data_IF_653987996564
#
_entry.id   IF_653987996564
#
_cell.length_a   1.000
_cell.length_b   1.000
_cell.length_c   1.000
_cell.angle_alpha   90.00
_cell.angle_beta   90.00
_cell.angle_gamma   90.00
#
_symmetry.space_group_name_H-M   'P 1'
#
loop_
_entity.id
_entity.type
_entity.pdbx_description
1 polymer ?
#
# COMPACT_ATOMS: atom_id res chain seq x y z
N UNK A 1 29.48 -44.45 -43.86
CA UNK A 1 27.48 -44.74 -44.15
C UNK A 1 26.62 -43.75 -42.93
N UNK A 2 26.45 -43.27 -43.31
CA UNK A 2 24.87 -42.46 -43.55
C UNK A 2 23.90 -42.85 -42.08
N UNK A 3 23.78 -41.50 -41.85
CA UNK A 3 22.29 -40.93 -41.26
C UNK A 3 21.93 -41.60 -39.96
N UNK A 4 21.24 -40.98 -39.15
CA UNK A 4 20.42 -39.93 -39.46
C UNK A 4 19.73 -39.32 -37.53
N UNK A 5 19.91 -37.90 -37.51
CA UNK A 5 19.31 -37.02 -36.49
C UNK A 5 18.23 -37.09 -36.78
N UNK A 6 17.63 -37.43 -35.84
CA UNK A 6 15.68 -37.09 -35.35
C UNK A 6 15.31 -35.37 -34.23
N UNK A 7 15.25 -34.66 -35.37
CA UNK A 7 15.03 -33.25 -34.83
C UNK A 7 13.71 -33.44 -34.03
N UNK A 8 13.09 -33.00 -33.03
CA UNK A 8 12.13 -32.97 -32.16
C UNK A 8 11.42 -30.95 -32.65
N UNK A 9 9.85 -31.45 -33.16
CA UNK A 9 9.65 -30.00 -33.72
C UNK A 9 9.07 -29.57 -32.96
N UNK A 10 9.41 -27.99 -32.27
CA UNK A 10 8.60 -26.98 -31.85
C UNK A 10 7.52 -26.65 -32.44
N UNK A 11 6.31 -27.15 -32.17
CA UNK A 11 5.29 -26.19 -32.88
C UNK A 11 5.36 -24.43 -31.56
N UNK A 12 5.18 -24.24 -32.81
CA UNK A 12 3.84 -22.85 -32.27
C UNK A 12 3.77 -21.67 -31.21
N UNK A 13 4.34 -20.56 -31.87
CA UNK A 13 3.66 -19.35 -31.38
C UNK A 13 3.55 -18.08 -32.29
N UNK A 14 2.19 -17.83 -33.12
CA UNK A 14 2.29 -17.28 -33.90
C UNK A 14 2.58 -15.68 -33.97
N UNK A 15 3.63 -14.71 -34.99
CA UNK A 15 3.68 -13.65 -35.03
C UNK A 15 2.29 -13.12 -35.94
N UNK A 16 1.98 -11.64 -35.57
CA UNK A 16 0.83 -11.54 -36.22
C UNK A 16 0.47 -9.91 -35.51
N UNK A 17 0.28 -9.01 -35.57
CA UNK A 17 0.73 -8.22 -36.68
C UNK A 17 -0.19 -6.86 -36.50
N UNK A 18 0.41 -5.69 -36.71
CA UNK A 18 0.26 -4.23 -36.68
C UNK A 18 -0.94 -4.17 -37.31
N UNK A 19 -2.13 -3.83 -37.21
CA UNK A 19 -3.20 -3.46 -37.89
C UNK A 19 -3.96 -2.04 -37.83
N UNK A 20 -3.55 -1.45 -38.83
CA UNK A 20 -4.00 0.45 -38.59
C UNK A 20 -5.50 0.24 -38.70
N UNK A 21 -6.22 1.35 -37.97
CA UNK A 21 -7.27 1.85 -37.93
C UNK A 21 -7.82 1.68 -39.38
N UNK A 22 -9.29 1.61 -39.49
CA UNK A 22 -10.17 1.84 -40.18
C UNK A 22 -11.62 2.92 -39.19
N UNK A 23 -11.91 3.44 -39.62
CA UNK A 23 -13.29 4.09 -38.98
C UNK A 23 -14.76 3.50 -39.21
N UNK A 24 -15.20 3.48 -38.23
CA UNK A 24 -16.78 3.49 -38.36
C UNK A 24 -17.55 4.84 -38.30
N UNK A 25 -18.06 5.25 -38.83
CA UNK A 25 -19.24 6.03 -39.03
C UNK A 25 -20.25 4.82 -38.70
N UNK A 26 -20.94 5.42 -37.81
CA UNK A 26 -22.29 4.59 -37.61
C UNK A 26 -23.18 5.66 -36.58
N UNK A 27 -24.28 5.73 -37.05
CA UNK A 27 -25.40 7.00 -36.34
C UNK A 27 -26.25 6.31 -36.03
N UNK A 28 -26.48 7.24 -34.69
CA UNK A 28 -28.03 7.03 -33.79
C UNK A 28 -27.83 5.94 -32.66
N UNK A 29 -28.35 6.80 -31.73
CA UNK A 29 -29.19 6.51 -30.79
C UNK A 29 -29.09 7.54 -29.30
N UNK A 30 -29.89 8.05 -28.97
CA UNK A 30 -29.70 9.09 -27.61
C UNK A 30 -30.84 8.47 -26.86
N UNK A 31 -29.87 8.03 -25.60
CA UNK A 31 -30.15 7.45 -24.19
C UNK A 31 -29.83 7.81 -22.93
N UNK A 32 -30.42 9.03 -22.87
CA UNK A 32 -29.86 9.81 -21.69
C UNK A 32 -28.75 8.93 -20.35
N UNK A 33 -27.69 8.68 -20.30
CA UNK A 33 -26.98 8.31 -19.29
C UNK A 33 -26.72 9.32 -18.53
N UNK A 34 -27.61 8.85 -17.46
CA UNK A 34 -27.65 10.00 -16.14
C UNK A 34 -25.76 10.29 -15.94
N UNK A 35 -25.31 11.16 -15.07
CA UNK A 35 -23.88 11.02 -15.07
C UNK A 35 -23.34 9.96 -13.95
N UNK A 36 -22.48 9.01 -14.71
CA UNK A 36 -21.90 8.16 -14.20
C UNK A 36 -20.86 9.33 -12.98
N UNK A 37 -21.47 9.57 -12.09
CA UNK A 37 -20.37 10.01 -10.58
C UNK A 37 -19.57 8.91 -10.61
N UNK A 38 -18.26 9.41 -11.38
CA UNK A 38 -17.02 8.81 -11.51
C UNK A 38 -16.82 8.34 -9.52
N UNK A 39 -17.66 7.69 -8.86
CA UNK A 39 -16.83 7.60 -7.61
C UNK A 39 -15.36 7.96 -7.60
N UNK A 40 -14.70 8.34 -7.06
CA UNK A 40 -13.26 8.76 -6.62
C UNK A 40 -12.34 7.67 -5.77
N UNK A 41 -11.64 7.34 -6.46
CA UNK A 41 -10.62 6.35 -5.71
C UNK A 41 -11.17 6.19 -4.58
N UNK A 42 -10.45 5.46 -3.54
CA UNK A 42 -11.38 5.09 -2.53
C UNK A 42 -10.61 6.43 -1.23
N UNK A 43 -11.52 6.83 -0.25
CA UNK A 43 -11.21 7.81 0.61
C UNK A 43 -9.62 8.07 0.93
N UNK A 44 -9.17 9.37 0.34
CA UNK A 44 -7.54 9.52 0.73
C UNK A 44 -7.50 9.72 2.51
N UNK A 45 -6.63 8.96 2.71
CA UNK A 45 -6.27 8.01 4.18
C UNK A 45 -6.10 9.73 4.91
N UNK A 46 -6.57 10.16 5.98
CA UNK A 46 -6.18 11.45 6.16
C UNK A 46 -5.90 11.14 8.16
N UNK A 47 -5.14 12.32 8.88
CA UNK A 47 -5.12 12.16 10.59
C UNK A 47 -6.49 12.21 11.31
N UNK A 48 -7.73 12.46 10.11
CA UNK A 48 -9.04 12.52 10.91
C UNK A 48 -9.57 11.16 11.25
N UNK A 49 -9.13 10.07 10.43
CA UNK A 49 -9.73 8.49 10.37
C UNK A 49 -8.74 8.25 11.36
N UNK A 50 -7.94 8.58 11.96
CA UNK A 50 -7.21 7.65 13.38
C UNK A 50 -8.30 8.68 14.62
N UNK A 51 -9.02 7.24 14.98
CA UNK A 51 -10.21 7.33 15.81
C UNK A 51 -9.34 7.65 17.44
N UNK A 52 -10.17 8.64 18.52
CA UNK A 52 -9.52 8.08 19.74
C UNK A 52 -8.71 7.15 20.30
N UNK A 53 -8.38 7.00 21.22
CA UNK A 53 -7.14 6.17 21.98
C UNK A 53 -6.88 5.23 21.13
N UNK A 54 -6.36 5.71 19.50
CA UNK A 54 -5.38 4.82 18.64
C UNK A 54 -4.03 5.04 18.40
N UNK A 55 -3.03 4.03 18.31
CA UNK A 55 -1.91 4.38 17.39
C UNK A 55 -2.20 3.76 15.88
N UNK A 56 -1.73 5.41 14.85
CA UNK A 56 -2.40 5.43 13.76
C UNK A 56 -0.89 5.19 13.32
N UNK A 57 -1.63 3.92 11.82
CA UNK A 57 -0.08 4.19 10.40
C UNK A 57 -0.55 4.24 8.92
N UNK A 58 0.33 5.03 8.60
CA UNK A 58 0.00 5.09 6.50
C UNK A 58 1.52 4.55 6.13
N UNK A 59 0.65 3.74 5.23
CA UNK A 59 1.85 3.18 3.81
C UNK A 59 2.52 4.69 3.48
N UNK A 60 1.65 5.36 2.83
CA UNK A 60 2.52 6.75 2.21
C UNK A 60 2.95 7.84 3.77
N UNK A 61 3.96 8.58 3.15
CA UNK A 61 3.76 10.00 3.98
C UNK A 61 3.16 10.92 4.16
N UNK A 62 2.40 12.17 4.86
CA UNK A 62 1.49 12.89 5.28
C UNK A 62 0.17 12.11 5.35
N UNK A 63 0.36 11.15 6.18
CA UNK A 63 -1.30 10.29 6.53
C UNK A 63 -2.05 9.67 5.28
N UNK A 64 -1.17 9.31 4.44
CA UNK A 64 -2.26 8.67 2.70
C UNK A 64 -2.18 7.55 2.72
N UNK A 65 -2.88 7.09 1.82
CA UNK A 65 -3.26 5.77 1.05
C UNK A 65 -3.91 4.69 2.67
N UNK A 66 -3.24 3.17 2.42
CA UNK A 66 -3.25 2.32 3.31
C UNK A 66 -3.52 2.77 4.64
N UNK A 67 -4.53 2.46 5.41
CA UNK A 67 -4.27 2.89 7.07
C UNK A 67 -5.12 2.09 8.10
N UNK A 68 -4.47 1.58 9.07
CA UNK A 68 -3.93 0.69 10.05
C UNK A 68 -4.22 1.69 11.33
N UNK A 69 -4.68 1.11 12.59
CA UNK A 69 -5.08 1.50 13.66
C UNK A 69 -4.80 0.57 14.85
N UNK A 70 -4.52 0.46 16.25
CA UNK A 70 -3.91 -0.44 16.90
C UNK A 70 -4.35 0.12 18.31
N UNK A 71 -5.06 -0.77 19.14
CA UNK A 71 -5.25 -0.85 20.19
C UNK A 71 -4.40 -1.17 21.17
N UNK A 72 -3.90 -2.27 21.25
CA UNK A 72 -2.83 -2.91 22.23
C UNK A 72 -1.21 -2.51 21.26
N UNK A 73 -0.57 -3.53 22.17
CA UNK A 73 1.06 -3.01 21.63
C UNK A 73 1.16 -4.21 20.77
N UNK A 74 1.93 -4.06 19.77
CA UNK A 74 2.12 -5.17 18.50
C UNK A 74 3.40 -5.50 19.06
N UNK A 75 3.94 -7.06 19.26
CA UNK A 75 5.42 -7.34 19.05
C UNK A 75 5.76 -7.55 17.75
N UNK A 76 4.95 -7.68 16.56
CA UNK A 76 5.16 -7.90 15.47
C UNK A 76 4.48 -7.05 14.52
N UNK A 77 3.97 -6.17 13.87
CA UNK A 77 3.35 -5.81 12.71
C UNK A 77 2.42 -7.19 12.07
N UNK A 78 1.17 -7.11 11.89
CA UNK A 78 0.75 -7.87 11.26
C UNK A 78 0.75 -8.22 9.75
N UNK A 79 0.90 -9.28 8.96
CA UNK A 79 0.93 -9.74 8.19
C UNK A 79 0.68 -10.29 7.12
N UNK A 80 -0.94 -9.81 7.16
CA UNK A 80 -1.97 -10.60 7.17
C UNK A 80 -2.35 -10.29 5.42
N UNK A 81 -3.74 -9.75 4.76
CA UNK A 81 -4.34 -9.42 3.74
C UNK A 81 -3.49 -7.76 3.20
N UNK A 82 -3.34 -7.02 4.14
CA UNK A 82 -2.43 -5.66 4.37
C UNK A 82 -1.03 -6.57 4.93
N UNK A 83 -0.11 -6.42 4.29
CA UNK A 83 0.74 -6.47 4.80
C UNK A 83 1.97 -5.15 5.76
N UNK A 84 1.55 -5.37 6.47
CA UNK A 84 2.09 -3.65 7.39
C UNK A 84 3.80 -3.55 7.60
N UNK A 85 3.96 -4.95 7.85
CA UNK A 85 6.06 -4.55 8.33
C UNK A 85 6.47 -3.70 7.50
N UNK A 86 7.14 -3.18 7.36
CA UNK A 86 8.29 -1.92 6.31
C UNK A 86 7.23 -1.58 5.01
N UNK A 87 5.82 -1.06 5.61
CA UNK A 87 5.90 -0.54 4.77
C UNK A 87 4.82 0.89 5.27
N UNK A 88 5.07 1.01 6.51
CA UNK A 88 4.70 2.61 7.63
C UNK A 88 5.44 3.69 6.97
N UNK A 89 5.16 4.75 6.77
CA UNK A 89 5.82 5.84 6.10
C UNK A 89 5.36 7.06 6.91
N UNK A 90 4.15 6.88 7.63
CA UNK A 90 3.44 7.73 8.76
C UNK A 90 2.79 7.53 9.67
N UNK A 91 3.01 7.94 11.02
CA UNK A 91 2.10 7.26 12.42
C UNK A 91 1.56 8.70 12.92
N UNK A 92 0.97 8.56 13.97
CA UNK A 92 0.42 9.22 14.66
C UNK A 92 -0.13 8.47 15.89
N UNK A 93 -0.05 9.30 17.21
CA UNK A 93 -0.28 8.75 18.64
C UNK A 93 -1.78 9.47 18.60
N UNK A 94 -3.04 9.07 18.96
CA UNK A 94 -4.41 9.89 19.14
C UNK A 94 -4.40 9.14 20.72
N UNK A 95 -4.30 8.55 21.57
CA UNK A 95 -3.67 8.10 23.19
C UNK A 95 -3.66 9.09 23.84
N UNK A 96 -4.13 9.06 24.87
CA UNK A 96 -3.58 9.83 26.35
C UNK A 96 -2.15 9.37 26.90
N UNK A 97 -1.88 8.04 26.32
CA UNK A 97 -0.36 7.96 26.81
C UNK A 97 0.53 7.86 25.52
N UNK A 98 2.23 7.83 26.14
CA UNK A 98 3.16 7.52 25.12
C UNK A 98 3.08 6.53 24.15
N UNK A 99 3.41 6.40 23.30
CA UNK A 99 3.83 5.10 22.13
C UNK A 99 5.08 5.29 21.57
N UNK A 100 6.11 4.23 21.73
CA UNK A 100 7.04 3.76 20.48
C UNK A 100 7.22 2.94 19.47
N UNK A 101 6.96 3.59 17.74
CA UNK A 101 7.54 2.89 17.28
C UNK A 101 8.73 1.95 16.78
N UNK A 102 8.90 0.83 16.47
CA UNK A 102 10.27 0.45 15.95
C UNK A 102 10.40 -0.19 14.98
N UNK A 103 12.05 -0.10 14.35
CA UNK A 103 12.25 -0.99 12.93
C UNK A 103 12.58 -2.18 12.93
N UNK A 104 12.43 -2.86 14.18
CA UNK A 104 12.48 -4.08 14.44
C UNK A 104 11.67 -4.98 15.24
N UNK A 105 11.22 -6.10 15.05
CA UNK A 105 10.34 -7.17 15.47
C UNK A 105 10.60 -7.16 17.10
N UNK A 106 10.06 -7.30 17.98
CA UNK A 106 10.69 -7.11 19.37
C UNK A 106 10.19 -6.26 20.23
N UNK A 107 10.04 -5.14 19.64
CA UNK A 107 10.39 -3.45 20.13
C UNK A 107 11.66 -2.83 20.76
N UNK A 108 12.35 -3.51 19.53
CA UNK A 108 14.08 -3.29 19.35
C UNK A 108 14.47 -2.57 17.98
N UNK A 109 15.43 -2.51 17.79
CA UNK A 109 16.32 -1.13 16.88
C UNK A 109 16.33 -0.07 17.05
N UNK A 110 16.33 0.73 15.94
CA UNK A 110 15.68 1.94 15.75
C UNK A 110 14.30 2.46 16.13
N UNK A 111 14.04 3.58 17.00
CA UNK A 111 13.13 3.72 17.59
C UNK A 111 12.30 5.28 17.48
N UNK A 112 10.83 5.84 17.18
CA UNK A 112 10.05 6.61 17.08
C UNK A 112 9.25 6.67 18.60
N UNK A 113 9.46 7.55 19.19
CA UNK A 113 8.89 8.20 20.23
C UNK A 113 7.54 8.92 20.16
N UNK A 114 6.38 9.05 20.07
CA UNK A 114 5.55 10.02 20.16
C UNK A 114 4.69 10.14 21.55
N UNK A 115 5.17 11.10 22.33
CA UNK A 115 3.53 11.82 22.90
C UNK A 115 2.49 11.58 22.52
N UNK A 116 1.71 11.71 23.68
CA UNK A 116 -0.33 11.97 23.33
C UNK A 116 -0.01 13.14 22.68
N UNK A 117 -0.86 12.68 21.24
CA UNK A 117 -1.18 13.78 20.02
C UNK A 117 0.06 14.10 19.34
N UNK A 118 0.57 13.06 19.20
CA UNK A 118 1.81 13.88 18.08
C UNK A 118 2.23 12.36 17.30
N UNK A 119 2.86 12.95 16.10
CA UNK A 119 2.94 11.95 15.21
C UNK A 119 3.81 12.58 14.41
N UNK A 120 4.62 12.07 12.76
CA UNK A 120 5.04 12.27 12.09
C UNK A 120 5.10 11.36 10.91
N UNK A 121 5.42 11.83 9.93
CA UNK A 121 5.74 11.19 8.66
C UNK A 121 7.53 11.52 8.05
N UNK A 122 7.54 10.26 7.27
CA UNK A 122 9.09 9.86 7.08
C UNK A 122 9.26 9.38 5.15
N UNK A 123 10.17 9.79 4.59
CA UNK A 123 10.57 9.60 3.74
C UNK A 123 11.84 9.52 3.18
N UNK A 124 12.09 8.52 2.42
CA UNK A 124 13.75 8.78 1.96
C UNK A 124 14.49 9.95 1.85
N UNK A 125 15.71 9.88 2.70
CA UNK A 125 16.42 8.32 2.88
C UNK A 125 16.33 8.17 4.82
N UNK A 126 15.08 8.79 5.38
CA UNK A 126 14.50 8.58 6.67
C UNK A 126 14.78 6.90 7.01
N UNK A 127 15.59 6.56 7.88
CA UNK A 127 15.50 5.31 8.54
C UNK A 127 13.84 4.37 8.71
N UNK A 128 12.81 5.24 9.21
CA UNK A 128 11.83 4.80 9.77
C UNK A 128 10.60 4.48 8.33
N UNK A 129 11.25 5.19 7.28
CA UNK A 129 10.32 5.03 6.27
C UNK A 129 10.14 3.87 5.74
N UNK A 130 9.23 2.82 5.68
CA UNK A 130 8.75 2.03 5.41
C UNK A 130 9.86 0.86 5.59
N UNK A 131 10.05 1.08 7.30
CA UNK A 131 10.82 -0.15 8.15
C UNK A 131 10.38 -0.59 9.53
N UNK A 132 9.16 -0.02 9.47
CA UNK A 132 8.29 -0.13 10.55
C UNK A 132 8.05 -1.54 11.28
N UNK A 133 8.40 -2.16 12.32
CA UNK A 133 8.31 -3.58 12.32
C UNK A 133 7.07 -3.78 13.71
N UNK A 134 7.17 -3.25 15.21
CA UNK A 134 6.80 -3.21 16.08
C UNK A 134 6.43 -2.42 16.77
N UNK A 135 5.41 -2.18 18.03
CA UNK A 135 4.86 -0.88 18.21
C UNK A 135 3.79 -0.76 20.25
N UNK A 136 5.13 -0.30 20.83
CA UNK A 136 4.98 -0.31 22.11
C UNK A 136 3.87 0.38 22.84
N UNK A 137 3.29 0.66 24.10
CA UNK A 137 2.66 1.40 24.47
C UNK A 137 2.43 2.06 26.01
N UNK A 138 3.02 2.16 26.57
CA UNK A 138 3.09 2.80 28.03
C UNK A 138 2.07 3.25 28.72
#
# INVERSE_FOLDING_TARGET
MKAKERLIPLRQRATGGRSRLRAAIGLALVVGATSAIAVAPPASASIAQCSSNRACGWFDPNYASNFGAWTSAQWSMPGGVIYWPNNISSTFNKRTHNITWFMDVGYAGGSMFYPPTAGGYYSWPHMAENNIESLRFY
#
